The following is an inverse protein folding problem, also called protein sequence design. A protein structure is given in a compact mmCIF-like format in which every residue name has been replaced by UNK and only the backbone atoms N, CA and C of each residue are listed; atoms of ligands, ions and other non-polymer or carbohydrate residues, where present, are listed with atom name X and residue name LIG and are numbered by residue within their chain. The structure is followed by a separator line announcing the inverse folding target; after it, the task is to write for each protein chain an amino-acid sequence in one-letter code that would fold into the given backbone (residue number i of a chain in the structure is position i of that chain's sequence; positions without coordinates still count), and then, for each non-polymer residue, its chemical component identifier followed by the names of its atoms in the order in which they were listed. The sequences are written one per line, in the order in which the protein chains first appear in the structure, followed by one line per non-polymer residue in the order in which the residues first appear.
data_IF_800570695779
#
_entry.id   IF_800570695779
#
_cell.length_a   1.000
_cell.length_b   1.000
_cell.length_c   1.000
_cell.angle_alpha   90.00
_cell.angle_beta   90.00
_cell.angle_gamma   90.00
#
_symmetry.space_group_name_H-M   'P 1'
#
loop_
_entity.id
_entity.type
_entity.pdbx_description
1 polymer ?
#
# COMPACT_ATOMS: atom_id res chain seq x y z
N UNK A 1 11.65 -33.40 3.59
CA UNK A 1 10.91 -32.53 2.58
C UNK A 1 11.18 -31.40 2.83
N UNK A 2 12.47 -30.65 2.12
CA UNK A 2 11.99 -29.30 2.27
C UNK A 2 10.97 -28.37 1.59
N UNK A 3 10.17 -28.04 2.53
CA UNK A 3 9.43 -26.76 2.24
C UNK A 3 9.98 -25.76 1.80
N UNK A 4 9.94 -25.02 0.76
CA UNK A 4 10.51 -23.74 0.35
C UNK A 4 9.72 -22.93 1.06
N UNK A 5 10.39 -22.44 2.24
CA UNK A 5 10.06 -21.50 2.93
C UNK A 5 8.99 -19.55 1.90
N UNK A 6 8.60 -19.26 1.97
CA UNK A 6 8.18 -18.38 0.67
C UNK A 6 9.07 -17.49 0.93
N UNK A 7 9.58 -16.86 0.05
CA UNK A 7 10.70 -15.82 0.37
C UNK A 7 10.63 -14.76 0.58
N UNK A 8 9.54 -14.15 0.96
CA UNK A 8 9.11 -13.28 2.19
C UNK A 8 8.03 -13.14 3.41
N UNK A 9 8.49 -13.62 4.45
CA UNK A 9 7.63 -13.58 5.63
C UNK A 9 7.82 -12.60 6.27
N UNK A 10 6.39 -12.35 6.93
CA UNK A 10 6.04 -11.57 8.09
C UNK A 10 5.56 -12.05 9.28
N UNK A 11 6.62 -11.82 10.20
CA UNK A 11 6.05 -11.97 11.63
C UNK A 11 5.28 -10.40 11.91
N UNK A 12 4.01 -10.24 12.31
CA UNK A 12 3.10 -9.30 12.46
C UNK A 12 2.47 -9.87 13.50
N UNK A 13 1.63 -8.39 13.78
CA UNK A 13 0.20 -8.58 14.58
C UNK A 13 -1.29 -8.53 14.24
N UNK A 14 -2.38 -8.87 14.06
CA UNK A 14 -3.71 -8.44 13.18
C UNK A 14 -3.96 -7.01 14.10
N UNK A 15 -3.59 -6.56 15.11
CA UNK A 15 -3.93 -5.39 15.38
C UNK A 15 -3.21 -4.26 15.06
N UNK A 16 -1.67 -4.43 15.08
CA UNK A 16 -0.35 -3.60 14.35
C UNK A 16 -0.87 -2.67 12.71
N UNK A 17 -0.93 -1.61 12.92
CA UNK A 17 -1.13 -0.61 11.81
C UNK A 17 0.00 -1.02 10.57
N UNK A 18 1.54 -0.70 11.51
CA UNK A 18 2.43 -1.02 10.61
C UNK A 18 2.50 -2.13 9.78
N UNK A 19 2.28 -3.62 10.56
CA UNK A 19 1.80 -4.62 9.82
C UNK A 19 1.06 -4.71 8.95
N UNK A 20 -0.69 -4.28 9.10
CA UNK A 20 -1.66 -3.77 8.54
C UNK A 20 -0.83 -3.21 6.73
N UNK A 21 -0.50 -2.52 6.79
CA UNK A 21 0.57 -1.43 5.81
C UNK A 21 1.00 -2.00 4.71
N UNK A 22 2.17 -3.21 5.82
CA UNK A 22 3.12 -3.99 4.87
C UNK A 22 2.88 -4.78 4.03
N UNK A 23 1.01 -5.71 4.94
CA UNK A 23 0.70 -6.66 4.16
C UNK A 23 0.17 -6.03 3.02
N UNK A 24 -0.74 -4.53 2.81
CA UNK A 24 -1.28 -4.11 1.80
C UNK A 24 0.00 -4.06 0.99
N UNK A 25 0.68 -3.40 1.44
CA UNK A 25 1.99 -3.13 -0.10
C UNK A 25 2.45 -4.62 -0.85
N UNK A 26 2.28 -5.74 -0.09
CA UNK A 26 2.76 -6.86 -0.39
C UNK A 26 1.61 -7.37 -1.42
N UNK A 27 0.67 -7.22 -0.96
CA UNK A 27 -0.86 -7.96 -1.69
C UNK A 27 -0.77 -6.94 -2.72
N UNK A 28 -0.42 -5.52 -2.60
CA UNK A 28 -0.61 -4.64 -4.26
C UNK A 28 0.23 -4.92 -5.36
N UNK A 29 1.54 -5.12 -4.42
CA UNK A 29 2.68 -5.55 -5.21
C UNK A 29 2.49 -7.26 -6.41
N UNK A 30 1.57 -7.76 -5.31
CA UNK A 30 1.43 -9.44 -5.69
C UNK A 30 3.13 -10.16 -5.74
N UNK A 31 3.63 -9.89 -4.67
CA UNK A 31 4.43 -10.52 -3.90
C UNK A 31 4.01 -11.46 -3.35
N UNK A 32 4.29 -12.92 -3.43
CA UNK A 32 3.62 -13.94 -2.48
C UNK A 32 4.85 -13.67 -1.27
N UNK A 33 3.81 -14.11 -0.01
CA UNK A 33 4.60 -14.01 1.30
C UNK A 33 3.41 -14.88 2.11
N UNK A 34 4.53 -15.19 3.38
CA UNK A 34 3.69 -16.24 4.46
C UNK A 34 3.68 -15.29 5.28
N UNK A 35 2.67 -15.04 6.33
CA UNK A 35 2.31 -14.32 7.39
C UNK A 35 2.37 -15.70 9.15
N UNK A 36 2.99 -15.00 9.87
CA UNK A 36 2.89 -15.67 11.52
C UNK A 36 2.57 -14.30 12.73
N UNK A 37 1.08 -14.61 12.62
CA UNK A 37 0.48 -14.16 14.01
C UNK A 37 1.47 -13.82 14.99
N UNK A 38 2.34 -13.01 15.40
CA UNK A 38 2.94 -13.29 16.92
C UNK A 38 1.99 -13.36 18.45
N UNK A 39 0.77 -13.20 17.97
CA UNK A 39 -0.41 -13.32 19.66
C UNK A 39 -0.56 -14.96 19.50
N UNK A 40 -0.91 -15.39 18.07
CA UNK A 40 -1.16 -17.00 18.21
C UNK A 40 -0.10 -17.86 18.05
N UNK A 41 1.33 -17.45 17.63
CA UNK A 41 2.54 -18.25 17.34
C UNK A 41 3.72 -18.08 18.24
N UNK A 42 4.32 -18.50 19.55
CA UNK A 42 5.13 -18.38 20.31
C UNK A 42 5.93 -18.34 19.89
N UNK A 43 6.29 -19.05 18.85
CA UNK A 43 7.66 -18.92 18.32
C UNK A 43 8.21 -17.90 17.38
N UNK A 44 7.05 -17.47 16.13
CA UNK A 44 7.23 -15.86 15.78
C UNK A 44 7.04 -14.67 16.78
N UNK A 45 6.76 -14.96 18.07
CA UNK A 45 6.75 -13.89 19.05
C UNK A 45 8.16 -13.91 19.67
N UNK A 46 9.00 -15.18 20.03
CA UNK A 46 10.40 -15.19 20.76
C UNK A 46 11.26 -14.56 19.40
N UNK A 47 10.67 -15.15 18.23
CA UNK A 47 11.89 -14.66 17.18
C UNK A 47 11.85 -13.21 16.83
N UNK A 48 10.49 -12.23 17.12
CA UNK A 48 10.56 -10.76 17.22
C UNK A 48 11.56 -10.20 18.20
N UNK A 49 11.40 -10.72 19.30
CA UNK A 49 11.83 -10.33 20.84
C UNK A 49 13.13 -10.15 20.44
N UNK A 50 14.06 -12.03 20.13
CA UNK A 50 15.06 -11.66 19.58
C UNK A 50 15.79 -11.22 18.69
N UNK A 51 15.48 -10.56 17.75
CA UNK A 51 15.39 -9.86 16.38
C UNK A 51 15.70 -8.30 16.95
N UNK A 52 14.39 -7.73 17.66
CA UNK A 52 14.16 -6.61 18.10
C UNK A 52 15.08 -5.81 19.40
N UNK A 53 15.79 -6.88 20.17
CA UNK A 53 16.56 -6.24 21.27
C UNK A 53 16.00 -6.47 22.76
N UNK A 54 14.74 -7.69 22.69
CA UNK A 54 13.87 -7.76 23.68
C UNK A 54 12.35 -6.77 23.94
N UNK A 55 12.22 -6.13 22.66
CA UNK A 55 10.99 -5.60 22.27
C UNK A 55 10.17 -6.29 21.48
N UNK A 56 8.66 -6.00 21.29
CA UNK A 56 8.02 -6.83 20.44
C UNK A 56 6.98 -5.37 19.47
N UNK A 57 8.31 -5.23 18.87
CA UNK A 57 8.06 -4.15 17.17
C UNK A 57 7.68 -4.74 16.24
N UNK A 58 6.85 -4.84 15.42
CA UNK A 58 6.29 -5.49 14.44
C UNK A 58 5.64 -4.30 13.29
N UNK A 59 5.80 -4.51 12.21
CA UNK A 59 6.16 -6.26 11.61
C UNK A 59 7.96 -6.12 11.67
N UNK A 60 7.65 -7.73 11.63
CA UNK A 60 9.25 -8.00 11.05
C UNK A 60 9.03 -8.30 10.10
N UNK A 61 9.85 -8.13 8.63
CA UNK A 61 9.62 -8.78 7.67
C UNK A 61 11.03 -9.18 7.08
N UNK A 62 11.18 -10.61 6.74
CA UNK A 62 11.95 -10.78 5.91
C UNK A 62 12.22 -10.99 4.59
N UNK A 63 12.73 -11.34 3.98
CA UNK A 63 13.36 -11.07 2.11
C UNK A 63 14.61 -11.51 1.80
N UNK A 64 14.63 -12.81 1.66
CA UNK A 64 15.71 -13.41 1.58
C UNK A 64 17.10 -14.00 3.00
N UNK A 65 17.79 -12.83 2.61
CA UNK A 65 19.05 -12.57 3.38
C UNK A 65 18.77 -11.72 4.13
N UNK A 66 17.64 -10.81 4.14
CA UNK A 66 17.49 -9.54 4.31
C UNK A 66 16.89 -9.36 5.95
N UNK A 67 16.65 -8.54 7.11
CA UNK A 67 15.50 -8.78 8.23
C UNK A 67 15.29 -7.45 8.59
N UNK A 68 14.05 -7.08 8.33
CA UNK A 68 13.55 -5.53 8.62
C UNK A 68 12.54 -5.41 9.35
N UNK A 69 12.33 -4.38 10.28
CA UNK A 69 12.29 -4.13 11.72
C UNK A 69 11.17 -3.12 11.05
N UNK A 70 9.98 -2.85 11.23
CA UNK A 70 8.76 -1.83 10.81
C UNK A 70 9.24 -0.92 9.48
N UNK A 71 9.49 -1.47 8.17
CA UNK A 71 10.26 -1.16 7.30
C UNK A 71 8.91 -0.22 6.95
N UNK A 72 9.22 0.62 6.50
CA UNK A 72 8.47 1.73 5.65
C UNK A 72 8.40 1.18 4.24
N UNK A 73 7.21 1.56 3.04
CA UNK A 73 7.00 0.43 1.46
C UNK A 73 7.73 0.89 0.80
N UNK A 74 8.90 2.02 1.01
CA UNK A 74 9.94 2.33 0.43
C UNK A 74 11.02 1.29 0.42
N UNK A 75 11.33 1.40 1.85
CA UNK A 75 12.73 0.02 2.14
C UNK A 75 11.91 -1.30 1.94
N UNK A 76 11.00 -1.61 2.10
CA UNK A 76 10.49 -2.63 1.70
C UNK A 76 10.69 -2.66 0.48
N UNK A 77 10.32 -2.27 -0.57
CA UNK A 77 10.06 -2.44 -2.05
C UNK A 77 11.46 -2.67 -2.84
N UNK A 78 12.74 -1.71 -1.92
CA UNK A 78 13.59 -1.74 -2.34
C UNK A 78 14.33 -3.12 -2.04
N UNK A 79 14.12 -3.26 -0.76
CA UNK A 79 13.99 -4.95 0.04
C UNK A 79 13.98 -6.24 -1.11
N UNK A 80 12.68 -5.30 -1.78
CA UNK A 80 12.33 -7.28 -3.19
C UNK A 80 12.71 -7.07 -3.91
N UNK A 81 13.45 -5.36 -4.90
CA UNK A 81 13.99 -5.30 -5.35
C UNK A 81 15.59 -6.16 -5.72
N UNK A 82 16.46 -5.79 -4.81
CA UNK A 82 17.53 -6.37 -4.26
C UNK A 82 17.64 -7.61 -4.05
N UNK A 83 16.87 -8.52 -3.90
CA UNK A 83 16.20 -9.63 -3.26
C UNK A 83 15.99 -10.51 -5.11
N UNK A 84 15.93 -10.15 -6.12
CA UNK A 84 15.30 -10.31 -7.07
C UNK A 84 13.61 -10.56 -7.19
N UNK A 85 13.10 -10.35 -5.92
CA UNK A 85 11.66 -11.13 -5.95
C UNK A 85 10.62 -10.03 -6.51
N UNK A 86 11.14 -8.76 -7.05
CA UNK A 86 10.73 -8.09 -7.90
C UNK A 86 11.36 -6.65 -9.02
N UNK A 87 10.91 -6.74 -10.33
CA UNK A 87 11.30 -6.79 -11.34
C UNK A 87 11.27 -4.96 -11.05
N UNK A 88 12.46 -4.13 -11.90
CA UNK A 88 12.04 -2.75 -11.56
C UNK A 88 11.10 -2.10 -11.94
N UNK A 89 10.78 -2.88 -13.63
CA UNK A 89 9.86 -2.48 -14.06
C UNK A 89 8.81 -2.59 -13.71
N UNK A 90 8.50 -3.59 -12.54
CA UNK A 90 7.28 -3.20 -11.96
C UNK A 90 7.20 -2.16 -10.74
N UNK A 91 8.01 -1.94 -10.06
CA UNK A 91 8.49 -0.48 -9.35
C UNK A 91 7.51 0.62 -9.88
N UNK A 92 8.35 0.69 -10.84
CA UNK A 92 7.91 1.85 -11.87
C UNK A 92 6.65 1.83 -12.07
N UNK A 93 5.54 0.46 -12.66
CA UNK A 93 4.27 0.15 -12.78
C UNK A 93 3.47 0.32 -11.27
N UNK A 94 3.95 0.75 -10.44
CA UNK A 94 3.16 0.71 -9.31
C UNK A 94 3.80 1.89 -9.12
N UNK A 95 4.62 2.86 -8.94
CA UNK A 95 4.79 4.16 -8.68
C UNK A 95 3.66 4.85 -9.61
N UNK A 96 3.33 4.72 -10.73
CA UNK A 96 2.37 5.62 -11.58
C UNK A 96 1.31 4.49 -12.10
N UNK A 97 1.10 3.61 -11.54
CA UNK A 97 -0.03 2.61 -12.00
C UNK A 97 -1.24 2.65 -11.00
N UNK A 98 -0.42 2.50 -9.53
CA UNK A 98 -1.73 2.57 -8.63
C UNK A 98 -1.81 4.32 -7.86
N UNK A 99 -2.65 5.14 -8.91
CA UNK A 99 -2.27 6.39 -7.77
C UNK A 99 -4.11 6.29 -7.15
N UNK A 100 -5.12 5.36 -7.02
CA UNK A 100 -6.58 5.82 -6.68
C UNK A 100 -6.59 4.88 -5.43
N UNK A 101 -7.07 5.21 -4.48
CA UNK A 101 -7.59 4.24 -3.19
C UNK A 101 -8.44 3.65 -3.72
N UNK A 102 -8.41 1.98 -2.94
CA UNK A 102 -9.58 1.01 -2.79
C UNK A 102 -11.28 1.83 -2.55
N UNK A 103 -10.98 2.99 -1.56
CA UNK A 103 -12.40 3.08 -1.11
C UNK A 103 -13.04 4.43 -2.46
N UNK A 104 -11.74 5.24 -3.35
CA UNK A 104 -12.05 5.77 -4.30
C UNK A 104 -12.69 4.82 -5.42
N UNK A 105 -11.98 4.08 -5.29
CA UNK A 105 -12.13 3.01 -6.69
C UNK A 105 -13.86 2.37 -6.40
N UNK A 106 -14.12 2.11 -5.35
CA UNK A 106 -15.96 2.12 -5.22
C UNK A 106 -16.76 2.84 -5.05
N UNK A 107 -16.12 4.80 -5.06
CA UNK A 107 -16.99 5.42 -5.27
C UNK A 107 -17.27 5.64 -6.29
N UNK A 108 -16.37 5.36 -7.23
CA UNK A 108 -16.09 5.62 -8.65
C UNK A 108 -16.92 4.61 -9.54
N UNK A 109 -16.75 3.56 -9.17
CA UNK A 109 -17.60 2.26 -9.65
C UNK A 109 -19.35 2.79 -9.40
N UNK A 110 -19.45 2.62 -8.02
CA UNK A 110 -20.93 2.87 -7.71
C UNK A 110 -21.34 4.01 -8.95
N UNK A 111 -20.86 5.23 -8.45
CA UNK A 111 -21.11 6.57 -9.05
C UNK A 111 -21.41 6.13 -10.64
N UNK A 112 -20.48 5.91 -11.07
CA UNK A 112 -20.54 5.33 -12.92
C UNK A 112 -21.39 4.64 -13.17
N UNK A 113 -22.04 3.87 -12.70
CA UNK A 113 -22.77 2.63 -12.11
C UNK A 113 -24.37 3.22 -12.17
N UNK A 114 -24.19 4.45 -11.69
CA UNK A 114 -25.72 5.13 -10.92
C UNK A 114 -25.98 6.45 -12.00
N UNK A 115 -24.67 6.82 -12.47
CA UNK A 115 -25.12 7.62 -13.50
C UNK A 115 -25.13 6.88 -14.78
N UNK A 116 -25.46 5.98 -15.48
CA UNK A 116 -25.49 5.38 -16.85
C UNK A 116 -26.83 4.63 -15.96
N UNK A 117 -27.79 4.41 -15.13
CA UNK A 117 -29.25 4.45 -14.94
C UNK A 117 -29.98 5.19 -14.95
N UNK A 118 -29.02 6.48 -14.31
CA UNK A 118 -30.00 7.79 -14.18
C UNK A 118 -30.03 8.18 -15.95
N UNK A 119 -29.52 7.85 -16.53
CA UNK A 119 -29.15 8.74 -18.35
C UNK A 119 -30.29 7.70 -18.74
N UNK A 120 -30.94 6.43 -18.24
CA UNK A 120 -31.90 5.95 -19.39
C UNK A 120 -32.96 6.16 -20.40
N UNK A 121 -33.58 7.80 -19.65
CA UNK A 121 -34.65 8.68 -20.34
C UNK A 121 -34.11 9.73 -21.06
N UNK A 122 -32.64 10.05 -21.06
CA UNK A 122 -31.67 11.10 -21.42
C UNK A 122 -31.91 11.08 -23.20
N UNK A 123 -32.42 11.61 -23.95
CA UNK A 123 -31.94 12.27 -25.22
C UNK A 123 -30.85 11.16 -25.97
N UNK A 124 -30.34 10.90 -27.10
CA UNK A 124 -28.82 10.48 -26.95
C UNK A 124 -28.13 11.15 -27.31
N UNK A 125 -28.10 13.06 -28.08
CA UNK A 125 -27.08 13.66 -27.89
C UNK A 125 -26.63 13.69 -26.67
N UNK A 126 -26.81 13.87 -25.56
CA UNK A 126 -26.64 14.27 -23.93
C UNK A 126 -26.46 12.93 -23.14
N UNK A 127 -27.17 11.50 -23.74
CA UNK A 127 -27.03 10.58 -22.87
C UNK A 127 -25.80 9.43 -23.37
N UNK A 128 -25.35 9.93 -24.82
CA UNK A 128 -23.62 9.42 -24.80
C UNK A 128 -22.48 9.55 -24.36
N UNK A 129 -22.97 10.85 -24.47
CA UNK A 129 -21.42 12.02 -23.84
C UNK A 129 -21.60 11.61 -22.30
N UNK A 130 -22.57 11.16 -21.71
CA UNK A 130 -22.30 10.91 -20.19
C UNK A 130 -22.56 9.42 -19.71
N UNK A 131 -22.23 8.72 -20.76
CA UNK A 131 -22.35 7.21 -20.16
C UNK A 131 -20.68 6.92 -20.81
N UNK A 132 -19.96 7.54 -21.65
CA UNK A 132 -18.72 7.69 -22.18
C UNK A 132 -18.02 7.96 -20.85
N UNK A 133 -18.26 9.27 -20.29
CA UNK A 133 -17.81 9.92 -19.44
C UNK A 133 -17.74 9.05 -18.36
N UNK A 134 -18.71 8.20 -17.88
CA UNK A 134 -18.84 7.39 -16.52
C UNK A 134 -18.05 5.88 -16.88
N UNK A 135 -18.25 5.54 -18.09
CA UNK A 135 -17.36 4.57 -18.58
C UNK A 135 -16.24 4.60 -18.20
N UNK A 136 -15.50 6.28 -18.67
CA UNK A 136 -14.36 6.41 -18.43
C UNK A 136 -13.70 6.18 -17.37
N UNK A 137 -14.51 6.93 -16.16
CA UNK A 137 -14.39 7.16 -14.61
C UNK A 137 -14.47 5.57 -14.09
N UNK A 138 -15.29 4.51 -14.58
CA UNK A 138 -15.14 3.26 -14.28
C UNK A 138 -14.05 2.52 -14.38
N UNK A 139 -13.51 2.75 -15.40
CA UNK A 139 -12.30 2.11 -16.44
C UNK A 139 -11.24 2.85 -15.36
N UNK A 140 -10.97 3.75 -14.69
CA UNK A 140 -9.70 4.47 -13.74
C UNK A 140 -10.17 3.89 -12.62
N UNK A 141 -11.36 3.34 -12.47
CA UNK A 141 -11.30 2.37 -10.81
C UNK A 141 -11.03 1.04 -10.80
N UNK A 142 -11.41 0.71 -12.13
CA UNK A 142 -11.18 -0.94 -12.15
C UNK A 142 -9.65 -0.40 -12.44
N UNK A 143 -8.54 -0.01 -13.07
CA UNK A 143 -7.47 0.15 -13.26
C UNK A 143 -6.94 0.48 -11.91
N UNK A 144 -7.09 1.34 -11.00
CA UNK A 144 -5.90 2.15 -10.41
C UNK A 144 -5.70 2.85 -10.93
N UNK A 145 -5.80 3.59 -11.47
CA UNK A 145 -5.08 4.55 -12.46
C UNK A 145 -6.07 5.88 -12.80
N UNK A 146 -5.56 7.24 -12.25
CA UNK A 146 -5.95 8.12 -12.91
C UNK A 146 -4.93 8.92 -13.29
N UNK A 147 -5.41 9.67 -14.51
CA UNK A 147 -4.45 11.08 -15.71
C UNK A 147 -4.09 11.62 -14.75
N UNK A 148 -5.20 12.40 -13.80
CA UNK A 148 -4.61 13.50 -13.27
C UNK A 148 -3.98 13.53 -12.30
N UNK A 149 -4.04 12.60 -11.13
CA UNK A 149 -2.83 12.51 -10.34
C UNK A 149 -1.65 11.67 -10.40
N UNK A 150 -1.46 11.25 -11.71
CA UNK A 150 -0.21 10.69 -12.47
C UNK A 150 0.22 12.26 -12.56
N UNK A 151 -0.38 12.92 -13.72
CA UNK A 151 0.20 14.14 -14.02
C UNK A 151 0.36 15.36 -12.48
N UNK A 152 -0.24 14.52 -11.65
CA UNK A 152 0.24 15.45 -10.18
C UNK A 152 1.31 14.81 -9.43
N UNK A 153 1.69 13.61 -9.61
CA UNK A 153 2.73 12.88 -8.70
C UNK A 153 2.12 12.22 -7.73
N UNK A 154 0.96 12.27 -7.44
CA UNK A 154 0.13 12.04 -6.38
C UNK A 154 0.25 10.29 -6.52
N UNK A 155 0.52 9.30 -5.56
CA UNK A 155 0.49 7.68 -5.33
C UNK A 155 -0.27 7.71 -4.23
N UNK A 156 -1.01 6.07 -4.32
CA UNK A 156 -1.48 5.57 -3.58
C UNK A 156 -0.27 4.55 -2.36
N UNK A 157 0.69 4.38 -2.75
CA UNK A 157 1.58 3.25 -2.59
C UNK A 157 2.04 4.01 -1.01
N UNK A 158 2.43 5.52 -0.84
CA UNK A 158 2.76 5.95 0.80
C UNK A 158 1.43 7.06 0.82
N UNK A 159 0.08 7.52 0.24
CA UNK A 159 -0.84 8.18 0.41
C UNK A 159 -2.45 7.68 1.45
N UNK A 160 -2.61 8.47 1.68
CA UNK A 160 -3.78 8.32 2.97
C UNK A 160 -4.53 7.77 2.62
N UNK A 161 -5.12 7.75 1.00
CA UNK A 161 -6.01 6.91 0.31
C UNK A 161 -7.48 6.62 1.83
N UNK A 162 -7.45 5.36 1.25
CA UNK A 162 -8.53 4.79 2.20
C UNK A 162 -8.10 4.54 3.40
N UNK A 163 -7.16 4.15 4.06
CA UNK A 163 -6.60 3.52 4.92
C UNK A 163 -5.55 5.27 5.65
N UNK A 164 -5.92 5.94 6.21
CA UNK A 164 -5.39 7.34 6.84
C UNK A 164 -4.64 7.10 7.60
N UNK A 165 -5.15 5.69 8.72
CA UNK A 165 -4.39 5.42 10.18
C UNK A 165 -3.05 4.56 9.31
N UNK A 166 -3.09 3.86 8.48
CA UNK A 166 -1.96 3.09 7.69
C UNK A 166 -0.93 3.63 6.62
N UNK A 167 -1.27 4.83 6.87
CA UNK A 167 -0.25 5.49 5.97
C UNK A 167 1.23 5.68 6.84
N UNK A 168 2.29 5.91 6.32
CA UNK A 168 3.30 6.37 6.85
C UNK A 168 3.05 7.55 7.82
N UNK A 169 3.15 7.51 9.36
CA UNK A 169 2.77 8.40 10.01
C UNK A 169 3.87 9.45 9.71
N UNK A 170 5.50 9.09 9.73
CA UNK A 170 5.98 9.96 9.69
C UNK A 170 5.84 11.33 8.52
N UNK A 171 5.78 10.49 7.12
CA UNK A 171 5.60 11.66 6.18
C UNK A 171 4.34 12.64 5.85
N UNK A 172 3.02 12.25 6.23
CA UNK A 172 2.22 13.12 6.86
C UNK A 172 2.15 13.82 7.97
N UNK A 173 3.07 13.41 9.15
CA UNK A 173 2.99 14.21 10.42
C UNK A 173 4.30 14.93 9.69
N UNK A 174 5.21 15.00 9.46
CA UNK A 174 6.45 15.85 8.72
C UNK A 174 6.22 17.58 8.28
N UNK A 175 5.26 16.96 7.65
CA UNK A 175 4.48 17.86 6.86
C UNK A 175 3.59 19.22 7.43
N UNK A 176 2.81 18.57 8.95
CA UNK A 176 2.08 19.08 9.65
C UNK A 176 2.76 19.68 11.13
N UNK A 177 3.88 18.82 11.60
CA UNK A 177 4.37 19.14 13.01
C UNK A 177 5.06 20.83 12.65
N UNK A 178 5.07 21.74 13.58
CA UNK A 178 6.05 22.75 13.61
C UNK A 178 7.25 22.31 13.33
N UNK A 179 8.40 22.98 13.22
CA UNK A 179 9.56 22.76 13.01
C UNK A 179 10.63 22.46 14.29
N UNK A 180 11.15 21.09 14.80
CA UNK A 180 11.06 21.39 16.53
C UNK A 180 12.63 21.83 16.52
N UNK A 181 12.48 22.98 16.90
CA UNK A 181 14.08 23.91 17.24
C UNK A 181 15.49 23.02 18.29
N UNK A 182 14.75 21.85 18.67
CA UNK A 182 15.51 21.16 19.52
C UNK A 182 16.15 19.88 18.83
N UNK A 183 15.98 20.06 17.35
CA UNK A 183 16.57 18.69 16.95
C UNK A 183 17.09 19.33 15.81
N UNK A 184 18.13 20.96 16.04
CA UNK A 184 18.69 21.13 15.25
C UNK A 184 20.35 20.88 15.68
N UNK A 185 21.15 20.26 14.82
CA UNK A 185 22.51 19.45 15.17
C UNK A 185 23.47 21.24 15.80
N UNK A 186 23.36 20.55 17.25
CA UNK A 186 24.02 22.01 17.76
C UNK A 186 25.82 21.39 17.57
N UNK A 187 26.36 21.88 16.06
CA UNK A 187 27.88 21.78 16.31
C UNK A 187 28.46 22.33 16.83
#
# INVERSE_FOLDING_TARGET
MTEALPAVEVLGAAWCVDTARTLRCLRRIRVPFHVSDVDDHLDALQEVTRITGGERRTPVVRVGSQVLVEPSNEVLIRALEEAGLLAPSTVLAFEHGQNVGDLERVLRLVGAGLAIAATTDIPAPVRVPLRVLAAGLALTAAIGWCPVYDAQGVTSVGGPGDHPDEAERDSWLATTRPADPSLEPRW
#
